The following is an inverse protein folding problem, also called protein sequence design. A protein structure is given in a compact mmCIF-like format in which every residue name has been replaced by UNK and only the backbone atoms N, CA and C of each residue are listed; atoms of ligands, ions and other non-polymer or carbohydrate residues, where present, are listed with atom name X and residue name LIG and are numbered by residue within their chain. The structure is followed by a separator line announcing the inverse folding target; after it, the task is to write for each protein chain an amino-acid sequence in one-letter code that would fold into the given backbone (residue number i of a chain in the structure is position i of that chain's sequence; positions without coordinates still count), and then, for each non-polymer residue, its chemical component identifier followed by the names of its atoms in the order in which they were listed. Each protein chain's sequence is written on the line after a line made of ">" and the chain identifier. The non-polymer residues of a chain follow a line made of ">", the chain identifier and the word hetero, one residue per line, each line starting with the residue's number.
data_IF_307767481098
#
_entry.id   IF_307767481098
#
_cell.length_a   1.000
_cell.length_b   1.000
_cell.length_c   1.000
_cell.angle_alpha   90.00
_cell.angle_beta   90.00
_cell.angle_gamma   90.00
#
_symmetry.space_group_name_H-M   'P 1'
#
loop_
_entity.id
_entity.type
_entity.pdbx_description
1 polymer ?
#
# COMPACT_ATOMS: atom_id res chain seq x y z
N UNK A 1 -38.90 -6.28 55.28
CA UNK A 1 -38.92 -5.18 54.68
C UNK A 1 -37.56 -5.17 53.90
N UNK A 2 -36.74 -5.38 54.63
CA UNK A 2 -34.95 -5.88 54.23
C UNK A 2 -35.19 -6.97 53.12
N UNK A 3 -36.01 -8.12 53.18
CA UNK A 3 -35.80 -9.06 51.88
C UNK A 3 -36.42 -8.33 50.97
N UNK A 4 -37.08 -7.41 50.81
CA UNK A 4 -38.34 -6.67 49.75
C UNK A 4 -37.01 -5.56 48.58
N UNK A 5 -36.18 -5.28 49.73
CA UNK A 5 -35.38 -4.89 48.73
C UNK A 5 -34.08 -4.92 48.28
N UNK A 6 -34.23 -6.14 48.87
CA UNK A 6 -32.58 -7.45 48.30
C UNK A 6 -33.48 -7.35 46.80
N UNK A 7 -34.66 -7.41 46.50
CA UNK A 7 -35.19 -8.17 45.33
C UNK A 7 -35.23 -7.36 44.41
N UNK A 8 -35.49 -6.24 45.04
CA UNK A 8 -35.99 -5.17 43.67
C UNK A 8 -34.14 -4.46 43.21
N UNK A 9 -33.43 -4.86 44.02
CA UNK A 9 -31.77 -4.60 43.00
C UNK A 9 -31.16 -5.48 42.53
N UNK A 10 -31.57 -6.75 42.55
CA UNK A 10 -31.40 -7.81 41.90
C UNK A 10 -32.08 -7.77 40.55
N UNK A 11 -33.06 -7.22 40.30
CA UNK A 11 -33.73 -7.30 39.26
C UNK A 11 -33.57 -6.26 38.41
N UNK A 12 -33.24 -4.96 39.03
CA UNK A 12 -32.68 -3.92 38.24
C UNK A 12 -31.13 -4.46 37.92
N UNK A 13 -30.38 -4.70 38.00
CA UNK A 13 -28.84 -5.38 37.79
C UNK A 13 -28.93 -6.35 36.86
N UNK A 14 -29.72 -7.53 36.16
CA UNK A 14 -30.10 -8.03 35.60
C UNK A 14 -30.19 -7.63 34.31
N UNK A 15 -31.18 -6.52 34.23
CA UNK A 15 -31.82 -5.49 33.11
C UNK A 15 -30.95 -4.98 32.46
N UNK A 16 -30.11 -4.52 33.28
CA UNK A 16 -28.63 -3.61 32.89
C UNK A 16 -28.03 -3.70 31.77
N UNK A 17 -27.74 -5.38 32.05
CA UNK A 17 -26.34 -5.94 31.17
C UNK A 17 -27.46 -6.47 29.19
N UNK A 18 -28.42 -6.71 29.41
CA UNK A 18 -28.44 -7.16 28.02
C UNK A 18 -28.94 -5.97 27.21
N UNK A 19 -29.13 -4.32 27.26
CA UNK A 19 -29.26 -3.44 26.46
C UNK A 19 -27.74 -2.53 26.34
N UNK A 20 -26.08 -2.63 26.51
CA UNK A 20 -25.10 -2.57 26.18
C UNK A 20 -24.66 -2.38 24.69
N UNK A 21 -25.29 -3.53 24.20
CA UNK A 21 -24.19 -4.11 23.13
C UNK A 21 -25.43 -4.21 21.96
N UNK A 22 -25.61 -2.59 21.48
CA UNK A 22 -26.19 -2.40 19.58
C UNK A 22 -25.50 -1.36 19.59
N UNK A 23 -24.18 -0.44 19.67
CA UNK A 23 -23.77 0.41 18.75
C UNK A 23 -22.84 -0.40 18.07
N UNK A 24 -22.39 -0.88 17.01
CA UNK A 24 -22.75 -0.06 15.90
C UNK A 24 -21.42 0.40 15.18
N UNK A 25 -21.12 0.43 14.00
CA UNK A 25 -19.76 0.63 12.79
C UNK A 25 -19.18 -0.54 12.55
N UNK A 26 -19.38 -0.86 11.35
CA UNK A 26 -18.25 -1.32 10.69
C UNK A 26 -17.29 -0.61 10.32
N UNK A 27 -15.79 -1.15 11.14
CA UNK A 27 -14.84 -0.68 11.11
C UNK A 27 -13.89 -0.61 9.63
N UNK A 28 -14.13 -0.29 8.75
CA UNK A 28 -13.00 0.03 7.69
C UNK A 28 -11.94 0.58 8.37
N UNK A 29 -11.27 -0.76 8.45
CA UNK A 29 -9.48 -0.15 9.68
C UNK A 29 -8.98 0.55 8.18
N UNK A 30 -8.66 1.72 8.18
CA UNK A 30 -7.15 2.23 7.22
C UNK A 30 -6.20 2.00 8.23
N UNK A 31 -5.97 1.08 8.84
CA UNK A 31 -4.89 0.82 9.44
C UNK A 31 -3.38 1.25 8.74
N UNK A 32 -2.37 1.83 9.17
CA UNK A 32 -1.21 2.19 8.62
C UNK A 32 -0.48 2.45 7.68
N UNK A 33 0.24 3.62 7.00
CA UNK A 33 1.13 3.96 6.66
C UNK A 33 2.28 3.18 6.88
N UNK A 34 2.74 2.15 5.90
CA UNK A 34 3.54 1.83 5.90
C UNK A 34 3.64 1.57 4.75
N UNK A 35 4.93 1.33 4.12
CA UNK A 35 5.85 1.70 2.62
C UNK A 35 5.04 0.90 1.77
N UNK A 36 4.52 2.02 0.56
CA UNK A 36 3.68 1.24 0.05
C UNK A 36 3.57 0.16 -0.68
N UNK A 37 2.95 -0.84 -0.42
CA UNK A 37 3.89 -1.67 -1.13
C UNK A 37 2.69 -1.71 -2.15
N UNK A 38 2.68 -1.68 -3.49
CA UNK A 38 1.92 -1.34 -4.61
C UNK A 38 1.81 -3.23 -4.70
N UNK A 39 0.39 -3.90 -4.82
CA UNK A 39 -0.06 -4.99 -5.69
C UNK A 39 -0.63 -4.98 -6.92
N UNK A 40 -0.38 -5.59 -7.98
CA UNK A 40 -0.78 -5.66 -9.32
C UNK A 40 -1.13 -6.97 -9.81
N UNK A 41 -2.13 -7.23 -10.98
CA UNK A 41 -2.75 -8.12 -11.22
C UNK A 41 -1.50 -8.66 -12.16
N UNK A 42 -0.61 -10.04 -12.67
CA UNK A 42 0.27 -10.26 -13.41
C UNK A 42 -0.07 -10.20 -14.85
N UNK A 43 -1.56 -10.41 -15.20
CA UNK A 43 -1.71 -10.19 -16.47
C UNK A 43 -3.37 -8.87 -16.90
N UNK A 44 -3.14 -8.29 -15.46
CA UNK A 44 -4.50 -6.97 -15.76
C UNK A 44 -3.17 -5.54 -14.65
N UNK A 45 -2.36 -5.04 -15.17
CA UNK A 45 -1.54 -4.48 -14.73
C UNK A 45 -2.24 -3.25 -13.40
N UNK A 46 -3.36 -3.20 -14.38
CA UNK A 46 -4.69 -1.74 -14.12
C UNK A 46 -5.41 -2.71 -12.92
N UNK A 47 -5.43 -3.39 -12.29
CA UNK A 47 -5.78 -3.77 -11.23
C UNK A 47 -4.87 -3.96 -10.08
N UNK A 48 -5.30 -2.99 -9.27
CA UNK A 48 -4.14 -2.98 -7.96
C UNK A 48 -4.85 -3.63 -6.61
N UNK A 49 -4.26 -3.86 -5.56
CA UNK A 49 -4.66 -4.04 -4.25
C UNK A 49 -3.52 -4.47 -3.38
N UNK A 50 -4.14 -5.31 -2.24
CA UNK A 50 -3.41 -5.71 -0.90
C UNK A 50 -2.67 -6.67 -1.62
N UNK A 51 -1.60 -7.44 0.12
CA UNK A 51 -1.02 -8.81 -0.74
C UNK A 51 -2.61 -9.94 -0.11
N UNK A 52 -2.32 -10.88 -1.13
CA UNK A 52 -3.23 -11.97 -0.95
C UNK A 52 -4.67 -11.60 -2.03
N UNK A 53 -5.24 -10.66 -2.41
CA UNK A 53 -5.85 -10.12 -2.85
C UNK A 53 -6.16 -10.78 -4.27
N UNK A 54 -7.93 -11.17 -5.03
CA UNK A 54 -7.79 -12.01 -5.90
C UNK A 54 -7.95 -11.44 -7.29
N UNK A 55 -7.46 -11.34 -8.30
CA UNK A 55 -7.86 -10.36 -9.51
C UNK A 55 -9.45 -10.45 -10.19
N UNK A 56 -10.13 -9.41 -9.77
CA UNK A 56 -11.66 -10.17 -10.15
C UNK A 56 -12.10 -9.88 -11.72
N UNK A 57 -11.19 -10.21 -12.71
CA UNK A 57 -11.10 -10.34 -14.24
C UNK A 57 -10.56 -11.43 -14.53
N UNK A 58 -9.96 -12.04 -13.48
CA UNK A 58 -9.07 -13.31 -13.90
C UNK A 58 -9.11 -14.61 -12.97
N UNK A 59 -9.65 -14.23 -11.63
CA UNK A 59 -9.27 -14.82 -10.05
C UNK A 59 -7.78 -15.28 -9.47
N UNK A 60 -6.68 -14.68 -10.48
CA UNK A 60 -5.17 -14.92 -10.40
C UNK A 60 -4.74 -14.08 -8.52
N UNK A 61 -4.28 -14.48 -7.73
CA UNK A 61 -3.77 -13.60 -7.12
C UNK A 61 -2.66 -12.34 -7.28
N UNK A 62 -3.00 -11.51 -6.95
CA UNK A 62 -2.29 -9.93 -7.02
C UNK A 62 -0.61 -10.15 -6.67
N UNK A 63 0.08 -9.44 -7.04
CA UNK A 63 1.63 -9.20 -6.82
C UNK A 63 2.12 -8.59 -6.94
N UNK A 64 3.25 -8.23 -5.67
CA UNK A 64 3.73 -7.47 -5.01
C UNK A 64 4.80 -6.92 -6.76
N UNK A 65 4.40 -5.48 -6.66
CA UNK A 65 4.90 -4.86 -7.70
C UNK A 65 6.65 -4.30 -7.31
N UNK A 66 7.54 -5.02 -8.28
CA UNK A 66 8.66 -3.97 -8.36
C UNK A 66 8.07 -2.56 -8.53
N UNK A 67 8.64 -1.73 -7.26
CA UNK A 67 8.73 -0.20 -8.02
C UNK A 67 10.11 -0.18 -7.76
N UNK A 68 11.26 -0.39 -9.10
CA UNK A 68 12.53 0.11 -8.81
C UNK A 68 12.08 1.56 -8.71
N UNK A 69 12.79 2.03 -7.83
CA UNK A 69 12.86 3.80 -7.30
C UNK A 69 13.62 4.19 -7.97
N UNK A 70 14.47 3.92 -8.86
CA UNK A 70 15.32 4.71 -9.62
C UNK A 70 15.05 4.45 -11.17
N UNK A 71 14.78 5.38 -11.84
CA UNK A 71 14.34 5.35 -13.28
C UNK A 71 15.61 5.07 -13.69
N UNK A 72 15.80 4.60 -15.12
CA UNK A 72 16.84 4.27 -15.82
C UNK A 72 16.44 5.49 -17.12
N UNK A 73 17.17 6.17 -17.41
CA UNK A 73 17.26 6.90 -19.20
C UNK A 73 18.42 6.78 -19.92
N UNK A 74 18.14 7.04 -21.39
CA UNK A 74 19.27 6.66 -21.96
C UNK A 74 20.42 8.03 -22.00
N UNK A 75 21.49 8.22 -21.62
CA UNK A 75 22.03 9.41 -21.86
C UNK A 75 22.19 10.10 -23.18
N UNK A 76 22.00 9.46 -24.52
CA UNK A 76 21.73 9.83 -25.21
C UNK A 76 20.66 10.37 -26.04
N UNK A 77 19.59 9.96 -25.42
CA UNK A 77 18.05 9.92 -25.70
C UNK A 77 17.51 9.57 -24.45
N UNK A 78 17.26 11.09 -23.61
CA UNK A 78 16.62 11.27 -22.04
C UNK A 78 14.98 10.33 -21.91
N UNK A 79 14.12 10.53 -23.42
CA UNK A 79 12.96 10.12 -23.37
C UNK A 79 13.02 8.28 -23.75
N UNK A 80 14.20 7.82 -23.71
CA UNK A 80 13.97 6.51 -23.55
C UNK A 80 14.22 6.13 -22.65
N UNK A 81 13.43 5.37 -21.39
CA UNK A 81 13.56 5.27 -20.52
C UNK A 81 13.03 3.81 -20.09
N UNK A 82 13.74 3.14 -19.17
CA UNK A 82 13.96 1.28 -18.68
C UNK A 82 13.96 1.06 -17.27
N UNK A 83 14.42 -0.20 -17.34
CA UNK A 83 15.10 -1.10 -16.31
C UNK A 83 16.76 -0.85 -16.18
N UNK A 84 17.37 -1.69 -14.97
CA UNK A 84 18.76 -1.75 -14.46
C UNK A 84 19.23 -2.70 -15.95
N UNK A 85 20.16 -2.39 -16.51
CA UNK A 85 20.57 -3.18 -17.77
C UNK A 85 20.14 -3.37 -18.80
N UNK A 86 18.94 -2.13 -18.88
CA UNK A 86 18.03 -2.28 -20.49
C UNK A 86 19.15 -1.43 -21.64
N UNK A 87 19.17 -2.19 -22.81
CA UNK A 87 19.57 -1.00 -23.64
C UNK A 87 19.14 0.02 -24.87
N UNK A 88 19.25 1.07 -24.88
CA UNK A 88 18.46 1.83 -26.02
C UNK A 88 18.34 1.51 -26.92
N UNK A 89 17.06 1.01 -27.56
CA UNK A 89 16.22 0.92 -29.08
C UNK A 89 16.97 2.24 -30.02
N UNK A 90 17.56 2.78 -29.65
CA UNK A 90 17.90 4.45 -30.70
C UNK A 90 19.67 3.89 -30.66
N UNK A 91 20.31 3.74 -30.09
CA UNK A 91 21.60 3.96 -29.90
C UNK A 91 22.73 2.88 -29.56
N UNK A 92 21.87 1.76 -28.83
CA UNK A 92 22.24 0.38 -28.26
C UNK A 92 23.00 0.65 -27.44
N UNK A 93 22.77 1.48 -26.54
CA UNK A 93 23.80 2.47 -25.33
C UNK A 93 23.15 1.70 -24.56
N UNK A 94 23.79 1.16 -23.12
CA UNK A 94 23.34 0.70 -21.81
C UNK A 94 22.37 2.20 -21.43
N UNK A 95 21.51 1.99 -20.63
CA UNK A 95 20.55 2.90 -19.58
C UNK A 95 21.55 3.05 -18.50
N UNK A 96 21.26 4.44 -18.21
CA UNK A 96 21.55 4.95 -17.04
C UNK A 96 21.07 5.38 -16.40
N UNK A 97 21.13 5.34 -14.63
CA UNK A 97 20.26 5.75 -13.94
C UNK A 97 20.25 7.01 -13.94
N UNK A 98 18.94 8.10 -13.61
CA UNK A 98 18.56 8.79 -13.36
C UNK A 98 19.05 9.44 -11.97
N UNK A 99 19.84 10.97 -11.77
CA UNK A 99 20.27 11.42 -10.84
C UNK A 99 18.74 11.33 -9.81
N UNK A 100 18.71 10.77 -8.92
CA UNK A 100 17.61 10.97 -7.70
C UNK A 100 18.23 12.05 -7.16
N UNK A 101 17.88 12.69 -6.56
CA UNK A 101 18.36 14.24 -5.61
C UNK A 101 19.06 13.40 -4.18
N UNK A 102 19.67 12.33 -4.44
CA UNK A 102 20.44 12.16 -3.04
C UNK A 102 21.55 13.05 -2.48
N UNK A 103 21.34 13.29 -1.45
CA UNK A 103 21.74 14.82 -0.83
C UNK A 103 23.39 14.45 -0.53
N UNK A 104 24.28 14.04 -1.47
CA UNK A 104 25.69 13.93 -1.18
C UNK A 104 26.79 13.58 -2.24
N UNK A 105 26.22 14.89 -3.38
CA UNK A 105 27.28 15.13 -4.40
C UNK A 105 26.93 16.48 -4.86
N UNK A 106 27.91 17.71 -3.91
CA UNK A 106 27.65 18.95 -4.70
C UNK A 106 28.80 18.50 -5.50
N UNK A 107 28.70 18.53 -6.87
CA UNK A 107 29.74 18.22 -8.08
C UNK A 107 29.50 19.51 -8.54
N UNK A 108 30.29 20.52 -8.10
CA UNK A 108 31.17 22.08 -9.00
C UNK A 108 31.29 21.66 -10.36
N UNK A 109 30.81 21.54 -11.41
CA UNK A 109 30.77 22.28 -12.35
C UNK A 109 31.30 23.68 -12.41
N UNK A 110 32.33 24.08 -12.20
CA UNK A 110 33.10 25.66 -12.63
C UNK A 110 34.05 25.34 -13.95
N UNK A 111 32.81 26.53 -14.63
CA UNK A 111 33.46 26.65 -15.95
C UNK A 111 34.38 28.21 -15.88
#
# INVERSE_FOLDING_TARGET
>A
MKSVITLFFAVLLSLGLTGYSYAADTQHQHATANTAEVYHCPMHPEVTGHKGDSCPKCGMKLVKAKVDAVVYHCPMHPEVTGHKGDSCPKCGMKLVPAETPSEDSMHMHQH
#
